data_IF_499959135892
#
_entry.id   IF_499959135892
#
_cell.length_a   1.000
_cell.length_b   1.000
_cell.length_c   1.000
_cell.angle_alpha   90.00
_cell.angle_beta   90.00
_cell.angle_gamma   90.00
#
_symmetry.space_group_name_H-M   'P 1'
#
loop_
_entity.id
_entity.type
_entity.pdbx_description
1 polymer ?
#
# COMPACT_ATOMS: atom_id res chain seq x y z
N UNK A 1 57.71 -71.61 60.87
CA UNK A 1 56.59 -71.29 60.71
C UNK A 1 55.61 -71.73 61.90
N UNK A 2 54.79 -71.12 62.36
CA UNK A 2 53.35 -71.90 63.07
C UNK A 2 52.23 -70.87 62.83
N UNK A 3 51.75 -71.91 62.30
CA UNK A 3 50.97 -72.04 61.82
C UNK A 3 49.67 -72.05 63.70
N UNK A 4 48.98 -70.77 63.71
CA UNK A 4 47.84 -70.79 64.46
C UNK A 4 47.16 -71.18 64.40
N UNK A 5 46.78 -73.14 64.44
CA UNK A 5 45.45 -73.32 63.93
C UNK A 5 44.54 -72.97 65.22
N UNK A 6 43.20 -72.24 64.42
CA UNK A 6 42.17 -71.72 65.59
C UNK A 6 41.37 -73.29 66.04
N UNK A 7 40.83 -72.60 66.90
CA UNK A 7 40.12 -74.29 67.44
C UNK A 7 38.46 -74.41 66.71
N UNK A 8 38.40 -75.75 66.05
CA UNK A 8 37.02 -75.74 65.35
C UNK A 8 36.17 -75.24 65.76
N UNK A 9 35.96 -75.01 67.07
CA UNK A 9 34.56 -74.09 68.09
C UNK A 9 34.26 -72.96 67.51
N UNK A 10 35.33 -72.28 67.78
CA UNK A 10 36.02 -70.92 67.16
C UNK A 10 35.06 -70.58 66.07
N UNK A 11 35.57 -71.48 65.02
CA UNK A 11 35.42 -71.24 63.61
C UNK A 11 34.49 -71.84 63.32
N UNK A 12 33.56 -72.72 63.83
CA UNK A 12 31.81 -72.98 63.88
C UNK A 12 31.23 -71.76 64.12
N UNK A 13 31.62 -71.30 65.60
CA UNK A 13 31.06 -69.84 65.74
C UNK A 13 31.13 -68.73 65.05
N UNK A 14 32.21 -68.15 64.29
CA UNK A 14 32.16 -67.58 62.99
C UNK A 14 31.52 -67.82 62.17
N UNK A 15 31.71 -68.74 62.08
CA UNK A 15 30.89 -69.43 60.49
C UNK A 15 29.05 -68.91 60.50
N UNK A 16 28.43 -69.64 61.80
CA UNK A 16 26.99 -69.76 62.09
C UNK A 16 26.95 -68.08 62.67
N UNK A 17 27.31 -67.04 62.80
CA UNK A 17 27.41 -65.37 62.84
C UNK A 17 27.42 -64.68 61.65
N UNK A 18 28.35 -65.36 60.79
CA UNK A 18 28.09 -65.12 59.03
C UNK A 18 27.18 -65.66 58.13
N UNK A 19 26.48 -66.95 58.68
CA UNK A 19 25.37 -67.44 58.25
C UNK A 19 24.03 -66.72 58.39
N UNK A 20 23.96 -65.97 59.96
CA UNK A 20 22.71 -65.10 60.62
C UNK A 20 22.98 -63.70 59.41
N UNK A 21 24.14 -63.19 59.89
CA UNK A 21 23.82 -61.88 59.11
C UNK A 21 23.68 -62.45 57.43
N UNK A 22 24.35 -63.26 56.71
CA UNK A 22 24.31 -63.50 55.21
C UNK A 22 22.53 -63.62 54.77
N UNK A 23 21.44 -64.83 56.12
CA UNK A 23 20.10 -64.61 56.08
C UNK A 23 19.95 -63.48 56.11
N UNK A 24 19.72 -62.70 57.22
CA UNK A 24 19.49 -61.18 57.34
C UNK A 24 19.79 -60.11 55.92
N UNK A 25 20.95 -60.29 55.17
CA UNK A 25 21.01 -59.81 54.54
C UNK A 25 19.85 -60.08 52.95
N UNK A 26 19.96 -61.61 53.17
CA UNK A 26 19.23 -62.00 52.00
C UNK A 26 17.25 -61.63 52.10
N UNK A 27 17.39 -61.46 53.38
CA UNK A 27 15.93 -61.29 53.44
C UNK A 27 15.21 -59.54 53.59
N UNK A 28 16.51 -58.96 53.77
CA UNK A 28 16.72 -57.37 53.33
C UNK A 28 16.55 -57.14 52.04
N UNK A 29 17.03 -58.52 51.46
CA UNK A 29 17.21 -57.71 49.57
C UNK A 29 16.10 -58.43 48.95
N UNK A 30 15.40 -59.46 49.66
CA UNK A 30 13.80 -59.96 48.93
C UNK A 30 13.00 -58.71 49.32
N UNK A 31 12.94 -58.18 50.48
CA UNK A 31 12.23 -57.15 50.80
C UNK A 31 11.98 -55.78 49.87
N UNK A 32 13.83 -55.50 49.49
CA UNK A 32 14.12 -54.50 48.97
C UNK A 32 13.33 -54.85 47.25
N UNK A 33 13.52 -55.77 46.72
CA UNK A 33 13.15 -56.55 45.28
C UNK A 33 11.56 -56.13 45.25
N UNK A 34 10.91 -56.90 46.62
CA UNK A 34 9.63 -56.81 46.13
C UNK A 34 9.11 -55.44 46.40
N UNK A 35 9.58 -54.42 47.44
CA UNK A 35 9.25 -53.33 47.09
C UNK A 35 9.59 -52.72 45.90
N UNK A 36 10.39 -52.83 45.15
CA UNK A 36 11.22 -52.34 44.04
C UNK A 36 10.18 -52.99 42.73
N UNK A 37 9.57 -54.01 43.07
CA UNK A 37 8.51 -54.88 41.88
C UNK A 37 7.08 -53.64 41.94
N UNK A 38 6.70 -53.45 43.45
CA UNK A 38 5.32 -52.87 43.60
C UNK A 38 5.59 -51.21 43.01
N UNK A 39 6.55 -50.82 43.24
CA UNK A 39 6.88 -49.06 43.37
C UNK A 39 6.60 -49.11 41.27
N UNK A 40 7.49 -50.32 40.54
CA UNK A 40 7.37 -50.53 39.20
C UNK A 40 6.25 -50.59 39.02
N UNK A 41 5.12 -51.60 39.03
CA UNK A 41 3.62 -51.93 38.95
C UNK A 41 2.70 -50.76 38.85
N UNK A 42 3.21 -49.83 40.42
CA UNK A 42 2.00 -49.12 40.43
C UNK A 42 2.60 -47.63 39.38
N UNK A 43 4.29 -47.56 38.85
CA UNK A 43 4.48 -46.95 37.83
C UNK A 43 4.01 -47.01 36.26
N UNK A 44 3.71 -48.02 36.15
CA UNK A 44 3.08 -48.49 34.69
C UNK A 44 1.83 -48.98 35.02
N UNK A 45 0.97 -49.01 36.03
CA UNK A 45 -0.45 -48.49 35.91
C UNK A 45 -0.83 -47.38 35.81
N UNK A 46 -0.16 -46.23 36.49
CA UNK A 46 -0.39 -44.86 36.59
C UNK A 46 0.13 -44.50 34.90
N UNK A 47 0.93 -45.07 34.42
CA UNK A 47 1.63 -44.77 32.97
C UNK A 47 0.27 -44.96 32.03
N UNK A 48 -0.11 -46.21 32.30
CA UNK A 48 -1.18 -46.74 31.19
C UNK A 48 -2.55 -45.70 31.90
N UNK A 49 -3.25 -45.58 32.59
CA UNK A 49 -3.92 -44.83 32.63
C UNK A 49 -3.68 -43.41 32.31
N UNK A 50 -3.02 -42.68 32.40
CA UNK A 50 -2.93 -41.21 31.77
C UNK A 50 -2.48 -41.57 30.34
N UNK A 51 -2.11 -42.29 29.37
CA UNK A 51 -2.49 -43.15 28.41
C UNK A 51 -3.82 -43.22 27.54
N UNK A 52 -4.55 -44.30 28.21
CA UNK A 52 -5.82 -44.23 28.25
C UNK A 52 -6.25 -42.73 28.05
N UNK A 53 -6.53 -42.40 29.36
CA UNK A 53 -6.93 -40.49 29.42
C UNK A 53 -6.73 -39.64 28.13
N UNK A 54 -5.74 -39.96 28.18
CA UNK A 54 -4.97 -39.08 26.41
C UNK A 54 -5.21 -39.32 25.62
N UNK A 55 -6.16 -40.72 25.05
CA UNK A 55 -6.27 -41.31 23.89
C UNK A 55 -7.98 -40.97 24.00
N UNK A 56 -8.73 -41.09 25.01
CA UNK A 56 -10.01 -40.54 25.26
C UNK A 56 -10.22 -39.24 24.88
N UNK A 57 -9.31 -38.03 25.80
CA UNK A 57 -9.33 -36.86 24.95
C UNK A 57 -9.34 -36.79 23.56
N UNK A 58 -8.24 -37.79 23.04
CA UNK A 58 -7.90 -36.99 21.83
C UNK A 58 -9.43 -37.69 20.76
N UNK A 59 -10.04 -38.40 21.57
CA UNK A 59 -11.12 -39.13 20.38
C UNK A 59 -12.17 -38.57 20.32
N UNK A 60 -12.38 -37.51 22.04
CA UNK A 60 -13.25 -36.69 21.84
C UNK A 60 -13.16 -35.16 21.15
N UNK A 61 -11.71 -34.98 20.87
CA UNK A 61 -11.85 -33.75 20.25
C UNK A 61 -11.75 -34.26 18.83
N UNK A 62 -11.12 -35.39 18.18
CA UNK A 62 -11.87 -36.02 16.91
C UNK A 62 -13.43 -35.86 16.33
N UNK A 63 -14.03 -36.08 17.26
CA UNK A 63 -15.45 -36.47 16.90
C UNK A 63 -15.89 -34.72 17.24
N UNK A 64 -15.85 -34.02 18.11
CA UNK A 64 -15.93 -32.47 18.09
C UNK A 64 -15.90 -32.00 17.05
N UNK A 65 -14.22 -32.61 16.17
CA UNK A 65 -14.25 -31.56 15.26
C UNK A 65 -14.94 -32.28 14.05
N UNK A 66 -14.94 -33.23 13.94
CA UNK A 66 -16.20 -34.08 12.58
C UNK A 66 -17.49 -33.72 13.24
N UNK A 67 -18.07 -33.10 14.33
CA UNK A 67 -19.91 -32.29 14.01
C UNK A 67 -19.49 -31.07 13.71
N UNK A 68 -18.21 -30.45 13.77
CA UNK A 68 -17.97 -28.90 13.28
C UNK A 68 -17.89 -28.59 11.87
N UNK A 69 -17.21 -29.98 11.68
CA UNK A 69 -17.12 -30.19 10.12
C UNK A 69 -18.05 -30.29 9.05
N UNK A 70 -19.16 -31.56 9.93
CA UNK A 70 -20.47 -30.96 9.07
C UNK A 70 -21.31 -30.32 9.26
N UNK A 71 -21.69 -29.33 10.22
CA UNK A 71 -22.14 -28.16 10.46
C UNK A 71 -21.77 -27.36 9.53
N UNK A 72 -20.52 -26.80 9.21
CA UNK A 72 -20.06 -26.08 7.98
C UNK A 72 -20.15 -26.14 6.60
N UNK A 73 -20.20 -28.06 6.56
CA UNK A 73 -20.83 -28.24 5.23
C UNK A 73 -21.82 -28.01 5.50
N UNK A 74 -22.92 -28.03 6.11
CA UNK A 74 -24.18 -27.25 5.82
C UNK A 74 -25.09 -26.44 5.86
N UNK A 75 -24.29 -25.24 6.64
CA UNK A 75 -24.42 -23.75 6.02
C UNK A 75 -23.63 -23.47 5.05
N UNK A 76 -22.80 -24.11 3.98
CA UNK A 76 -21.72 -24.07 2.87
C UNK A 76 -23.00 -24.37 1.86
N UNK A 77 -23.68 -25.44 2.17
CA UNK A 77 -24.92 -25.96 1.05
C UNK A 77 -26.00 -25.23 1.09
N UNK A 78 -26.09 -24.30 2.46
CA UNK A 78 -28.18 -23.65 2.20
C UNK A 78 -27.27 -22.16 1.52
N UNK A 79 -25.73 -21.70 2.08
CA UNK A 79 -25.32 -20.53 1.71
C UNK A 79 -25.46 -20.52 -0.06
N UNK A 80 -24.88 -21.47 -0.76
CA UNK A 80 -24.93 -21.64 -2.25
C UNK A 80 -26.25 -21.99 -2.55
N UNK A 81 -27.69 -22.72 -2.10
CA UNK A 81 -28.83 -22.62 -2.48
C UNK A 81 -29.63 -21.10 -2.41
N UNK A 82 -29.42 -20.43 -1.44
CA UNK A 82 -29.71 -19.37 -1.59
C UNK A 82 -29.28 -18.23 -2.49
N UNK A 83 -27.94 -18.11 -2.99
CA UNK A 83 -26.97 -17.91 -3.92
C UNK A 83 -27.55 -18.37 -5.36
N UNK A 84 -27.94 -19.02 -5.69
CA UNK A 84 -28.64 -19.84 -6.71
C UNK A 84 -30.04 -19.59 -7.05
N UNK A 85 -30.70 -19.11 -6.12
CA UNK A 85 -32.67 -18.15 -5.61
C UNK A 85 -31.93 -17.02 -6.15
N UNK A 86 -31.13 -16.17 -5.58
CA UNK A 86 -30.98 -15.12 -5.54
C UNK A 86 -31.07 -14.19 -7.08
N UNK A 87 -29.88 -15.45 -7.94
CA UNK A 87 -29.71 -15.36 -9.35
C UNK A 87 -30.30 -15.57 -9.73
N UNK A 88 -31.26 -16.36 -10.27
CA UNK A 88 -32.74 -16.96 -10.62
C UNK A 88 -33.83 -15.57 -10.78
N UNK A 89 -33.67 -14.87 -9.45
CA UNK A 89 -34.18 -14.10 -9.49
C UNK A 89 -33.98 -12.92 -10.20
N UNK A 90 -33.03 -12.34 -9.93
CA UNK A 90 -32.20 -11.65 -10.67
C UNK A 90 -31.99 -11.49 -12.19
N UNK A 91 -32.15 -13.08 -12.57
CA UNK A 91 -32.11 -13.10 -14.32
C UNK A 91 -33.52 -13.20 -14.64
N UNK A 92 -34.43 -13.45 -13.68
CA UNK A 92 -35.78 -13.11 -14.03
C UNK A 92 -36.17 -11.65 -14.44
N UNK A 93 -35.30 -10.76 -13.45
CA UNK A 93 -35.50 -9.07 -13.51
C UNK A 93 -35.01 -8.66 -14.26
N UNK A 94 -33.73 -9.32 -14.81
CA UNK A 94 -32.90 -8.74 -16.16
C UNK A 94 -33.29 -8.74 -17.59
N UNK A 95 -34.52 -10.08 -17.36
CA UNK A 95 -35.01 -10.66 -18.34
C UNK A 95 -36.37 -9.54 -18.81
N UNK A 96 -36.88 -9.16 -17.46
CA UNK A 96 -38.43 -8.43 -17.59
C UNK A 96 -37.71 -6.89 -18.27
N UNK A 97 -36.66 -6.46 -17.34
CA UNK A 97 -36.00 -5.01 -18.03
C UNK A 97 -36.02 -4.88 -19.31
N UNK A 98 -35.57 -6.46 -20.22
CA UNK A 98 -35.01 -6.62 -21.39
C UNK A 98 -36.37 -6.33 -22.41
N UNK A 99 -37.23 -6.81 -21.94
CA UNK A 99 -38.39 -7.04 -22.54
C UNK A 99 -39.34 -5.41 -22.58
N UNK A 100 -39.13 -4.88 -21.39
CA UNK A 100 -39.57 -3.36 -21.43
C UNK A 100 -38.59 -2.61 -22.56
N UNK A 101 -37.62 -2.64 -22.50
CA UNK A 101 -36.69 -1.68 -23.49
C UNK A 101 -37.27 -1.98 -24.57
N UNK A 102 -37.18 -3.59 -25.42
CA UNK A 102 -37.54 -3.86 -26.68
C UNK A 102 -39.19 -3.48 -26.48
N UNK A 103 -39.96 -3.35 -26.36
CA UNK A 103 -41.22 -2.63 -26.39
C UNK A 103 -41.23 -1.22 -26.02
N UNK A 104 -40.47 -0.40 -25.87
CA UNK A 104 -40.28 0.73 -25.19
C UNK A 104 -39.59 1.50 -26.61
N UNK A 105 -38.56 0.64 -27.06
CA UNK A 105 -38.23 0.66 -28.45
C UNK A 105 -38.75 0.52 -29.93
N UNK A 106 -39.45 -0.68 -29.66
CA UNK A 106 -40.46 -0.69 -30.79
C UNK A 106 -41.90 0.32 -30.68
N UNK A 107 -42.09 0.99 -29.78
CA UNK A 107 -42.86 2.10 -29.24
C UNK A 107 -42.69 3.35 -29.52
N UNK A 108 -40.85 3.68 -29.45
CA UNK A 108 -40.21 4.80 -30.34
C UNK A 108 -40.56 4.67 -31.95
N UNK A 109 -39.90 3.16 -32.24
CA UNK A 109 -39.95 3.26 -33.53
C UNK A 109 -41.29 3.36 -34.14
N UNK A 110 -42.83 3.12 -33.96
CA UNK A 110 -43.91 3.20 -34.43
C UNK A 110 -44.29 4.62 -34.24
N UNK A 111 -43.45 5.36 -33.40
CA UNK A 111 -44.04 6.53 -33.06
C UNK A 111 -43.03 7.55 -33.68
N UNK A 112 -41.75 6.90 -34.58
CA UNK A 112 -41.32 7.55 -36.18
C UNK A 112 -41.59 7.48 -37.13
N UNK A 113 -42.77 6.74 -37.38
CA UNK A 113 -43.20 6.03 -38.30
C UNK A 113 -44.36 6.87 -38.89
N UNK A 114 -44.27 7.91 -38.89
CA UNK A 114 -44.70 9.13 -39.65
C UNK A 114 -43.67 9.63 -40.71
N UNK A 115 -43.44 9.72 -42.11
CA UNK A 115 -43.09 9.09 -43.24
C UNK A 115 -41.77 9.06 -42.95
N UNK A 116 -40.57 8.33 -42.75
CA UNK A 116 -39.13 8.78 -43.51
C UNK A 116 -39.23 7.61 -44.04
N UNK A 117 -39.01 8.09 -45.78
CA UNK A 117 -38.95 6.85 -46.64
C UNK A 117 -37.15 6.59 -46.42
N UNK A 118 -37.72 5.01 -46.59
CA UNK A 118 -36.31 3.88 -46.67
C UNK A 118 -34.77 5.10 -47.32
N UNK A 119 -34.19 4.54 -46.19
CA UNK A 119 -32.41 4.43 -46.75
C UNK A 119 -31.91 4.51 -44.89
N UNK A 120 -31.83 3.39 -44.68
CA UNK A 120 -30.72 2.26 -43.49
C UNK A 120 -29.86 2.28 -43.99
N UNK A 121 -28.94 3.40 -44.59
CA UNK A 121 -27.00 3.82 -44.48
C UNK A 121 -26.42 4.92 -44.59
N UNK A 122 -25.84 5.21 -43.05
CA UNK A 122 -25.33 6.56 -42.92
C UNK A 122 -25.01 7.46 -43.81
N UNK A 123 -25.93 8.28 -43.75
CA UNK A 123 -25.81 9.94 -44.38
C UNK A 123 -24.64 10.31 -43.20
N UNK A 124 -23.07 10.82 -43.87
CA UNK A 124 -22.42 11.88 -43.39
C UNK A 124 -23.32 12.79 -42.23
N UNK A 125 -22.79 13.24 -40.86
CA UNK A 125 -23.34 14.43 -40.36
C UNK A 125 -23.41 15.45 -41.22
N UNK A 126 -24.03 16.53 -41.06
CA UNK A 126 -24.29 17.80 -41.51
C UNK A 126 -23.24 18.84 -40.47
N UNK A 127 -22.54 20.19 -41.44
CA UNK A 127 -21.80 20.28 -40.70
C UNK A 127 -22.62 21.44 -39.48
N UNK A 128 -23.85 21.58 -39.55
CA UNK A 128 -25.03 22.47 -38.99
C UNK A 128 -24.97 21.17 -37.17
N UNK A 129 -25.07 20.17 -37.76
CA UNK A 129 -25.51 18.76 -36.62
C UNK A 129 -24.14 18.82 -35.87
N UNK A 130 -22.85 18.99 -36.27
CA UNK A 130 -21.77 19.14 -35.74
C UNK A 130 -21.23 20.10 -34.95
N UNK A 131 -21.65 21.15 -35.46
CA UNK A 131 -21.67 22.64 -34.62
C UNK A 131 -22.38 22.79 -33.68
N UNK A 132 -23.58 22.24 -33.47
CA UNK A 132 -25.02 22.06 -32.20
C UNK A 132 -24.14 21.06 -31.40
N UNK A 133 -23.93 20.19 -31.89
CA UNK A 133 -23.34 19.00 -30.92
C UNK A 133 -21.72 19.50 -30.33
N UNK A 134 -21.08 20.48 -30.56
CA UNK A 134 -20.18 20.71 -30.32
C UNK A 134 -20.33 22.14 -29.21
N UNK A 135 -21.02 22.87 -29.45
CA UNK A 135 -21.51 23.82 -28.61
C UNK A 135 -22.62 23.17 -27.60
N UNK A 136 -23.49 22.49 -27.40
CA UNK A 136 -23.89 21.76 -26.14
C UNK A 136 -23.30 21.13 -25.57
N UNK A 137 -21.97 20.61 -25.77
CA UNK A 137 -20.65 20.04 -25.07
C UNK A 137 -20.16 21.12 -24.44
N UNK A 138 -19.80 22.27 -25.27
CA UNK A 138 -19.49 23.35 -24.55
C UNK A 138 -20.04 24.28 -23.78
N UNK A 139 -21.42 23.83 -23.49
CA UNK A 139 -22.43 24.80 -22.40
C UNK A 139 -22.25 23.73 -21.18
N UNK A 140 -22.38 21.81 -21.68
CA UNK A 140 -21.89 21.43 -20.54
C UNK A 140 -20.92 21.02 -19.90
N UNK A 141 -19.46 21.57 -20.43
CA UNK A 141 -18.90 21.75 -20.04
C UNK A 141 -18.58 22.93 -19.27
N UNK A 142 -18.82 24.08 -19.32
CA UNK A 142 -19.49 25.47 -18.49
C UNK A 142 -20.17 24.98 -17.56
N UNK A 143 -21.05 23.99 -17.42
CA UNK A 143 -21.49 23.82 -16.38
C UNK A 143 -20.77 22.99 -15.46
N UNK A 144 -19.69 22.76 -15.73
CA UNK A 144 -18.54 21.92 -14.95
C UNK A 144 -19.00 20.39 -14.87
N UNK A 145 -19.52 19.93 -16.11
CA UNK A 145 -19.81 18.56 -16.07
C UNK A 145 -18.39 17.60 -16.26
N UNK A 146 -18.54 16.81 -16.09
CA UNK A 146 -17.29 15.57 -15.85
C UNK A 146 -17.32 14.87 -17.17
N UNK A 147 -16.21 14.62 -17.74
CA UNK A 147 -15.32 13.69 -18.68
C UNK A 147 -16.26 12.66 -18.70
N UNK A 148 -16.51 11.72 -17.66
CA UNK A 148 -17.63 10.58 -17.71
C UNK A 148 -18.25 10.26 -18.30
N UNK A 149 -19.58 11.58 -17.43
CA UNK A 149 -20.73 11.77 -18.47
C UNK A 149 -20.60 12.24 -19.47
N UNK A 150 -19.88 13.28 -20.39
CA UNK A 150 -19.47 13.29 -21.50
C UNK A 150 -19.31 12.07 -22.52
N UNK A 151 -18.22 11.08 -22.14
CA UNK A 151 -18.48 9.60 -22.63
C UNK A 151 -19.73 8.99 -22.87
N UNK A 152 -20.48 9.02 -21.65
CA UNK A 152 -21.39 8.00 -21.60
C UNK A 152 -22.94 8.31 -22.50
N UNK A 153 -22.41 10.15 -22.49
CA UNK A 153 -23.73 10.87 -23.25
C UNK A 153 -22.93 10.50 -24.95
N UNK A 154 -22.27 9.54 -25.37
CA UNK A 154 -21.75 9.46 -26.72
C UNK A 154 -20.76 10.42 -26.97
N UNK A 155 -20.14 11.29 -26.69
CA UNK A 155 -19.42 12.15 -27.02
C UNK A 155 -17.63 11.96 -27.27
N UNK A 156 -17.10 11.96 -28.50
CA UNK A 156 -15.89 11.26 -28.45
C UNK A 156 -14.78 12.19 -28.06
N UNK A 157 -13.43 11.73 -27.76
CA UNK A 157 -12.14 12.06 -26.81
C UNK A 157 -12.11 13.62 -27.64
N UNK A 158 -11.93 13.05 -28.94
CA UNK A 158 -11.79 13.96 -30.33
C UNK A 158 -12.66 16.24 -30.01
N UNK A 159 -14.25 15.48 -29.19
CA UNK A 159 -15.14 16.40 -29.53
C UNK A 159 -14.62 17.40 -28.14
N UNK A 160 -14.57 16.43 -27.05
CA UNK A 160 -14.56 16.99 -25.78
C UNK A 160 -12.61 18.15 -25.72
N UNK A 161 -11.70 17.76 -26.57
CA UNK A 161 -10.41 18.75 -27.04
C UNK A 161 -10.80 19.77 -27.71
N UNK A 162 -11.50 19.37 -28.14
CA UNK A 162 -11.71 21.18 -29.39
C UNK A 162 -12.56 22.35 -28.51
N UNK A 163 -13.68 21.62 -27.29
CA UNK A 163 -14.23 22.17 -25.92
C UNK A 163 -13.11 22.69 -25.15
N UNK A 164 -12.10 22.15 -25.33
CA UNK A 164 -10.68 22.03 -24.50
C UNK A 164 -11.09 21.87 -22.75
N UNK A 165 -11.69 20.18 -22.71
CA UNK A 165 -11.46 20.03 -21.28
C UNK A 165 -9.64 19.29 -21.36
N UNK A 166 -8.94 19.24 -20.45
CA UNK A 166 -7.97 19.25 -20.14
C UNK A 166 -7.37 18.02 -20.23
N UNK A 167 -5.90 17.68 -20.73
CA UNK A 167 -5.40 15.95 -20.45
C UNK A 167 -6.12 15.31 -19.18
N UNK A 168 -5.95 16.36 -18.15
CA UNK A 168 -6.03 15.51 -16.53
C UNK A 168 -7.71 14.82 -16.55
N UNK A 169 -8.52 16.11 -17.48
CA UNK A 169 -9.97 15.26 -17.24
C UNK A 169 -10.17 13.95 -18.25
N UNK A 170 -9.86 14.20 -19.28
CA UNK A 170 -9.99 13.49 -20.48
C UNK A 170 -9.32 11.64 -19.87
N UNK A 171 -8.18 11.81 -19.21
CA UNK A 171 -7.65 10.90 -18.46
C UNK A 171 -8.47 9.56 -17.95
N UNK A 172 -9.63 10.32 -16.98
CA UNK A 172 -10.61 9.51 -16.28
C UNK A 172 -11.14 8.81 -17.15
N UNK A 173 -11.71 9.16 -18.34
CA UNK A 173 -12.58 8.64 -19.31
C UNK A 173 -12.44 8.12 -19.81
N UNK A 174 -11.47 8.41 -20.86
CA UNK A 174 -10.75 7.64 -22.42
C UNK A 174 -9.52 7.43 -21.71
N UNK A 175 -9.43 5.98 -23.08
CA UNK A 175 -8.22 5.24 -23.23
C UNK A 175 -6.60 5.66 -23.50
N UNK A 176 -5.91 5.65 -23.05
CA UNK A 176 -4.87 6.17 -23.98
C UNK A 176 -4.60 6.14 -25.41
N UNK A 177 -5.21 5.15 -26.04
CA UNK A 177 -5.39 5.20 -27.80
C UNK A 177 -6.42 6.44 -27.92
N UNK A 178 -7.49 6.30 -27.56
CA UNK A 178 -8.65 7.16 -27.87
C UNK A 178 -7.67 8.98 -27.47
N UNK A 179 -7.10 8.96 -26.62
CA UNK A 179 -6.31 10.24 -26.20
C UNK A 179 -4.85 10.44 -27.18
N UNK A 180 -4.64 9.42 -28.01
CA UNK A 180 -3.99 9.73 -28.73
C UNK A 180 -4.30 9.84 -30.07
N UNK A 181 -5.29 9.14 -30.92
CA UNK A 181 -6.24 9.53 -31.82
C UNK A 181 -7.25 10.65 -31.65
N UNK A 182 -7.74 11.35 -30.58
CA UNK A 182 -7.96 13.07 -30.64
C UNK A 182 -7.10 14.02 -30.16
N UNK A 183 -5.63 13.78 -30.59
CA UNK A 183 -4.14 14.12 -30.59
C UNK A 183 -4.22 15.09 -28.87
N UNK A 184 -5.11 14.60 -27.86
CA UNK A 184 -4.56 14.91 -26.38
C UNK A 184 -2.99 14.73 -26.24
N UNK A 185 -2.25 13.77 -26.74
CA UNK A 185 -1.03 12.87 -26.50
C UNK A 185 -1.13 12.73 -28.08
N UNK A 186 0.46 13.92 -28.41
CA UNK A 186 1.02 13.36 -29.79
C UNK A 186 0.96 11.59 -30.38
N UNK A 187 0.66 11.44 -31.95
CA UNK A 187 0.84 10.53 -32.64
C UNK A 187 1.90 9.94 -32.52
N UNK A 188 3.11 10.28 -32.85
CA UNK A 188 4.28 10.52 -32.64
C UNK A 188 4.88 10.85 -31.28
N UNK A 189 5.90 10.07 -30.07
CA UNK A 189 6.42 10.52 -29.10
C UNK A 189 7.28 11.83 -29.64
N UNK A 190 7.53 12.43 -28.89
CA UNK A 190 8.53 13.43 -29.07
C UNK A 190 9.70 13.05 -28.34
N UNK A 191 10.70 12.61 -29.06
CA UNK A 191 12.55 12.77 -29.23
C UNK A 191 12.73 13.80 -27.86
N UNK A 192 13.96 13.34 -27.13
CA UNK A 192 14.53 14.18 -26.06
C UNK A 192 15.71 14.83 -27.17
N UNK A 193 15.82 14.74 -28.43
CA UNK A 193 16.73 15.58 -29.15
C UNK A 193 15.94 16.47 -29.92
N UNK A 194 14.32 16.10 -29.93
CA UNK A 194 12.94 17.16 -30.52
C UNK A 194 13.01 18.10 -29.99
N UNK A 195 12.56 17.20 -28.44
CA UNK A 195 12.53 18.22 -27.02
C UNK A 195 13.49 19.62 -26.99
N UNK A 196 14.89 19.28 -26.83
CA UNK A 196 15.80 19.55 -26.89
C UNK A 196 16.11 20.83 -27.46
N UNK A 197 16.16 20.86 -29.40
CA UNK A 197 15.84 21.90 -30.28
C UNK A 197 14.97 22.62 -30.22
N UNK A 198 13.67 22.29 -29.77
CA UNK A 198 12.29 23.34 -29.95
C UNK A 198 12.43 24.07 -28.06
N UNK A 199 13.22 23.42 -27.03
CA UNK A 199 13.55 24.53 -25.89
C UNK A 199 14.60 25.67 -26.02
N UNK A 200 15.70 24.93 -26.82
CA UNK A 200 16.44 26.12 -27.20
C UNK A 200 16.09 27.27 -28.32
N UNK A 201 14.83 27.13 -29.23
CA UNK A 201 14.38 27.34 -29.81
C UNK A 201 13.18 28.17 -28.95
N UNK A 202 12.92 28.36 -27.59
CA UNK A 202 12.95 29.09 -26.55
C UNK A 202 10.92 28.42 -26.77
N UNK A 203 10.97 27.65 -26.89
CA UNK A 203 9.24 26.74 -26.28
C UNK A 203 9.77 26.58 -25.49
N UNK A 204 8.38 26.73 -24.56
CA UNK A 204 8.38 26.32 -22.69
C UNK A 204 7.40 25.49 -22.53
N UNK A 205 6.27 25.40 -23.32
CA UNK A 205 5.16 24.71 -23.28
C UNK A 205 5.23 22.95 -24.25
N UNK A 206 5.50 22.13 -23.24
CA UNK A 206 5.27 20.43 -23.94
C UNK A 206 4.22 20.08 -23.22
N UNK A 207 3.11 20.38 -22.54
CA UNK A 207 1.86 20.08 -21.97
C UNK A 207 1.64 18.55 -22.76
N UNK A 208 0.95 17.82 -22.69
CA UNK A 208 0.42 16.49 -23.09
C UNK A 208 1.47 15.73 -23.79
N UNK A 209 2.63 16.00 -24.21
CA UNK A 209 3.37 15.47 -24.84
C UNK A 209 3.53 13.96 -24.40
N UNK A 210 4.01 13.14 -25.59
CA UNK A 210 4.94 11.33 -25.21
C UNK A 210 5.94 11.37 -25.46
N UNK A 211 6.41 11.11 -24.08
CA UNK A 211 8.12 10.68 -23.90
C UNK A 211 8.22 9.63 -23.56
N UNK A 212 7.53 8.53 -23.97
CA UNK A 212 7.61 7.06 -23.56
C UNK A 212 8.80 6.62 -24.23
N UNK A 213 9.39 5.87 -22.83
CA UNK A 213 11.27 5.19 -23.38
C UNK A 213 12.14 6.15 -23.50
N UNK A 214 11.65 7.37 -23.76
CA UNK A 214 12.87 8.62 -23.76
C UNK A 214 13.62 9.06 -23.03
N UNK A 215 15.23 9.29 -22.88
CA UNK A 215 16.16 9.54 -22.18
C UNK A 215 16.92 11.22 -22.25
N UNK A 216 16.21 11.52 -21.01
CA UNK A 216 16.23 12.44 -20.76
C UNK A 216 17.64 12.66 -19.46
N UNK A 217 18.48 11.85 -19.30
CA UNK A 217 19.48 11.42 -18.26
C UNK A 217 20.29 12.93 -18.21
N UNK A 218 20.79 12.94 -17.25
CA UNK A 218 22.02 14.45 -16.86
C UNK A 218 21.23 15.91 -17.83
N UNK A 219 20.16 15.84 -18.22
CA UNK A 219 19.35 17.20 -18.44
C UNK A 219 19.52 18.35 -17.38
N UNK A 220 19.50 19.29 -17.97
CA UNK A 220 19.47 20.50 -16.86
C UNK A 220 18.01 21.13 -17.15
N UNK A 221 16.85 21.25 -16.78
CA UNK A 221 15.62 21.55 -16.87
C UNK A 221 15.21 22.60 -16.13
N UNK A 222 14.49 23.63 -16.01
CA UNK A 222 14.43 24.84 -15.62
C UNK A 222 12.77 25.18 -15.10
N UNK A 223 12.26 26.02 -14.98
CA UNK A 223 10.55 26.74 -14.29
C UNK A 223 10.20 26.68 -15.44
N UNK A 224 11.06 27.18 -17.15
CA UNK A 224 10.63 27.08 -18.13
C UNK A 224 9.92 26.31 -18.75
N UNK A 225 10.18 25.11 -18.42
CA UNK A 225 9.64 24.11 -19.30
C UNK A 225 8.28 23.56 -18.26
N UNK A 226 7.42 23.28 -18.73
CA UNK A 226 6.11 22.98 -18.79
C UNK A 226 6.00 21.37 -19.01
N UNK A 227 5.73 20.17 -18.36
CA UNK A 227 5.48 19.26 -18.54
C UNK A 227 4.42 18.70 -18.25
N UNK A 228 3.39 19.92 -17.76
CA UNK A 228 1.73 18.95 -17.31
C UNK A 228 1.08 18.10 -18.63
N UNK A 229 0.55 16.82 -17.62
CA UNK A 229 -0.06 15.83 -18.56
C UNK A 229 0.49 14.65 -19.17
N UNK A 230 1.50 15.17 -19.31
CA UNK A 230 2.84 14.64 -20.14
C UNK A 230 2.88 13.32 -20.09
N UNK A 231 3.37 12.16 -20.42
CA UNK A 231 3.81 10.59 -20.53
C UNK A 231 4.97 10.40 -20.58
N UNK A 232 5.56 9.97 -19.28
CA UNK A 232 7.00 9.34 -19.13
C UNK A 232 7.19 8.33 -18.65
N UNK A 233 6.24 7.74 -19.48
CA UNK A 233 5.90 6.51 -19.19
C UNK A 233 7.24 5.44 -19.69
N UNK A 234 8.26 4.59 -18.37
CA UNK A 234 9.33 4.13 -18.66
C UNK A 234 10.79 4.81 -19.48
N UNK A 235 10.40 6.57 -19.30
CA UNK A 235 12.03 7.33 -19.46
C UNK A 235 13.06 7.36 -18.70
N UNK A 236 14.24 7.95 -19.14
CA UNK A 236 14.96 8.19 -17.75
C UNK A 236 14.93 9.53 -17.70
N UNK A 237 15.55 9.79 -16.51
CA UNK A 237 15.92 11.42 -15.81
C UNK A 237 16.80 10.45 -14.86
N UNK A 238 17.61 9.81 -15.18
CA UNK A 238 18.83 9.41 -14.61
C UNK A 238 19.92 10.56 -14.51
N UNK A 239 20.61 11.35 -13.25
CA UNK A 239 21.05 12.45 -12.91
C UNK A 239 20.52 13.65 -13.92
N UNK A 240 19.47 13.53 -13.89
CA UNK A 240 19.20 15.22 -14.40
C UNK A 240 19.28 16.08 -13.23
N UNK A 241 18.94 17.42 -13.23
CA UNK A 241 18.81 18.30 -12.28
C UNK A 241 17.28 19.39 -13.05
N UNK A 242 16.45 19.19 -12.01
CA UNK A 242 14.69 19.39 -12.78
C UNK A 242 14.62 20.71 -11.28
N UNK A 243 14.68 22.04 -11.65
CA UNK A 243 14.42 22.90 -10.72
C UNK A 243 13.09 24.02 -11.46
N UNK A 244 11.84 23.65 -10.22
CA UNK A 244 10.87 24.35 -10.35
C UNK A 244 10.25 23.74 -11.27
N UNK A 245 10.27 22.76 -12.12
CA UNK A 245 10.01 21.84 -13.30
C UNK A 245 8.19 21.77 -12.97
N UNK A 246 7.36 22.25 -13.55
CA UNK A 246 5.91 21.20 -13.85
C UNK A 246 5.52 19.87 -14.41
N UNK A 247 5.58 19.09 -13.55
CA UNK A 247 4.98 17.88 -13.86
C UNK A 247 3.43 17.57 -13.17
N UNK A 248 2.89 18.45 -12.98
CA UNK A 248 1.10 17.89 -12.86
C UNK A 248 0.57 17.53 -13.42
N UNK A 249 -0.07 16.04 -13.06
CA UNK A 249 -1.07 15.17 -13.69
C UNK A 249 -0.01 14.39 -14.81
N UNK A 250 1.31 14.48 -15.03
CA UNK A 250 2.11 13.93 -16.03
C UNK A 250 2.12 12.20 -15.44
N UNK A 251 2.18 11.46 -16.05
CA UNK A 251 1.92 9.60 -15.87
C UNK A 251 4.00 9.74 -15.92
N UNK A 252 4.60 9.38 -14.82
CA UNK A 252 5.99 9.41 -14.34
C UNK A 252 5.71 7.45 -14.04
N UNK A 253 5.27 6.70 -14.58
CA UNK A 253 5.23 5.27 -14.11
C UNK A 253 6.34 4.73 -15.08
N UNK A 254 7.07 3.52 -14.36
CA UNK A 254 7.98 3.15 -14.29
C UNK A 254 9.17 3.47 -15.16
N UNK A 255 9.61 5.00 -14.84
CA UNK A 255 9.76 6.17 -15.51
C UNK A 255 11.27 6.28 -13.51
N UNK A 256 12.56 6.37 -14.52
CA UNK A 256 13.79 6.08 -13.62
C UNK A 256 14.34 7.39 -12.65
N UNK A 257 14.03 7.87 -12.08
CA UNK A 257 14.79 9.45 -11.08
C UNK A 257 15.76 9.11 -10.32
N UNK A 258 16.05 7.68 -10.61
CA UNK A 258 17.69 7.64 -9.78
C UNK A 258 18.45 8.97 -9.93
N UNK A 259 19.05 9.35 -8.78
CA UNK A 259 19.79 10.35 -8.64
C UNK A 259 19.61 11.92 -9.13
N UNK A 260 18.62 12.11 -9.41
CA UNK A 260 17.62 13.29 -10.29
C UNK A 260 17.35 14.51 -9.42
N UNK A 261 17.92 15.59 -9.43
CA UNK A 261 17.62 16.44 -8.28
C UNK A 261 16.29 17.17 -8.71
N UNK A 262 15.16 16.59 -8.17
CA UNK A 262 13.77 17.56 -7.70
C UNK A 262 13.97 18.38 -6.70
N UNK A 263 14.27 20.08 -7.36
CA UNK A 263 14.38 21.03 -6.48
C UNK A 263 12.96 21.96 -6.52
N UNK A 264 11.90 22.05 -5.70
CA UNK A 264 10.83 23.05 -6.23
C UNK A 264 9.67 22.44 -7.55
N UNK A 265 9.87 21.39 -8.23
CA UNK A 265 9.45 20.35 -8.71
C UNK A 265 7.49 20.62 -8.26
N UNK A 266 6.75 20.72 -9.16
CA UNK A 266 5.33 20.70 -8.83
C UNK A 266 4.95 19.03 -9.38
N UNK A 267 4.70 18.37 -8.75
CA UNK A 267 3.96 16.92 -9.20
C UNK A 267 2.36 16.43 -8.55
N UNK A 268 1.94 17.73 -8.39
CA UNK A 268 0.23 17.40 -8.36
C UNK A 268 -0.12 16.47 -8.73
N UNK A 269 -0.73 15.59 -8.42
CA UNK A 269 -1.93 14.82 -9.18
C UNK A 269 -0.92 13.76 -10.42
N UNK A 270 0.22 13.90 -10.35
CA UNK A 270 0.89 12.80 -11.18
C UNK A 270 1.06 11.59 -10.41
N UNK A 271 1.24 10.79 -11.33
CA UNK A 271 1.66 8.95 -11.36
C UNK A 271 2.83 8.95 -10.76
N UNK A 272 3.37 8.33 -9.87
CA UNK A 272 4.79 8.23 -9.14
C UNK A 272 5.06 7.19 -9.99
N UNK A 273 6.64 7.15 -10.10
CA UNK A 273 7.06 5.57 -10.56
C UNK A 273 7.71 5.07 -9.22
N UNK A 274 7.62 3.61 -9.64
CA UNK A 274 7.83 2.90 -8.21
C UNK A 274 9.10 2.90 -7.41
N UNK A 275 8.89 2.69 -6.55
CA UNK A 275 9.62 3.00 -4.96
C UNK A 275 11.14 3.16 -5.57
N UNK A 276 11.38 2.25 -6.29
CA UNK A 276 12.73 1.46 -6.43
C UNK A 276 13.73 2.23 -7.57
N UNK A 277 13.16 3.15 -7.85
CA UNK A 277 13.41 3.79 -8.99
C UNK A 277 13.72 5.48 -8.45
N UNK A 278 13.55 5.27 -7.40
CA UNK A 278 13.95 6.79 -6.40
C UNK A 278 15.52 6.89 -6.26
N UNK A 279 15.70 6.35 -6.30
CA UNK A 279 17.20 5.70 -5.31
C UNK A 279 18.71 6.83 -5.71
N UNK A 280 18.56 7.57 -4.33
CA UNK A 280 19.47 8.48 -4.87
C UNK A 280 18.67 9.92 -4.77
N UNK A 281 18.14 9.94 -5.35
CA UNK A 281 17.03 11.28 -5.53
C UNK A 281 17.35 12.40 -5.23
N UNK A 282 17.51 13.42 -5.14
CA UNK A 282 17.92 15.00 -4.30
C UNK A 282 16.63 15.68 -4.65
N UNK A 283 15.59 15.29 -3.18
CA UNK A 283 14.22 16.02 -2.72
C UNK A 283 13.79 17.31 -2.35
N UNK A 284 13.78 18.01 -2.71
CA UNK A 284 13.61 19.69 -1.95
C UNK A 284 12.07 20.18 -2.29
N UNK A 285 11.25 20.81 -1.38
CA UNK A 285 10.17 21.52 -1.68
C UNK A 285 8.99 21.01 -1.42
N UNK A 286 7.99 21.25 -2.68
CA UNK A 286 6.66 20.70 -2.81
C UNK A 286 6.28 19.10 -3.23
N UNK A 287 7.48 18.46 -3.67
CA UNK A 287 6.98 16.82 -3.84
C UNK A 287 6.51 16.04 -3.16
N UNK A 288 4.73 15.99 -3.61
CA UNK A 288 3.79 15.16 -2.45
C UNK A 288 4.25 13.48 -2.38
N UNK A 289 5.29 13.41 -1.40
CA UNK A 289 6.20 11.98 -1.37
C UNK A 289 4.75 11.20 -0.46
N UNK A 290 4.30 11.73 0.63
CA UNK A 290 3.01 10.91 1.12
C UNK A 290 1.93 10.62 0.11
N UNK A 291 1.48 11.25 -0.78
CA UNK A 291 0.03 10.73 -1.62
C UNK A 291 1.08 9.77 -2.90
N UNK A 292 2.32 9.73 -2.90
CA UNK A 292 3.43 8.75 -3.77
C UNK A 292 3.11 7.51 -2.59
N UNK A 293 2.58 7.35 -1.50
CA UNK A 293 2.67 5.76 -0.36
C UNK A 293 4.15 6.13 -0.05
N UNK A 294 4.98 7.00 0.26
CA UNK A 294 6.26 7.07 1.33
C UNK A 294 6.24 7.23 2.26
N UNK A 295 6.62 6.52 3.32
CA UNK A 295 6.52 6.95 4.90
C UNK A 295 7.41 8.21 5.22
N UNK A 296 7.47 8.21 6.23
CA UNK A 296 8.07 9.65 6.77
C UNK A 296 9.83 9.60 6.85
N UNK A 297 9.65 7.77 7.52
CA UNK A 297 11.17 7.43 7.41
C UNK A 297 11.45 7.09 6.29
N UNK A 298 11.25 6.71 5.15
CA UNK A 298 11.87 6.90 4.10
C UNK A 298 11.96 7.85 3.53
N UNK A 299 11.53 8.60 3.63
CA UNK A 299 12.06 10.10 2.51
C UNK A 299 13.19 10.36 3.75
N UNK A 300 13.06 10.12 4.71
CA UNK A 300 14.26 10.84 5.92
C UNK A 300 15.82 9.84 5.27
N UNK A 301 15.37 8.42 5.21
CA UNK A 301 16.24 7.78 4.61
C UNK A 301 17.00 8.37 2.81
N UNK A 302 16.24 8.73 2.47
CA UNK A 302 16.81 9.76 0.93
C UNK A 302 17.01 11.23 1.45
N UNK A 303 17.42 11.41 2.55
CA UNK A 303 17.84 13.00 3.05
C UNK A 303 16.89 13.86 3.22
N UNK A 304 15.49 13.65 3.05
CA UNK A 304 14.81 14.96 2.39
C UNK A 304 14.86 15.43 3.63
N UNK A 305 15.09 16.46 3.97
CA UNK A 305 14.69 17.94 5.67
C UNK A 305 13.18 18.46 5.18
N UNK A 306 13.82 19.69 3.97
CA UNK A 306 13.58 20.62 3.57
C UNK A 306 11.72 20.10 2.53
N UNK A 307 11.11 20.69 3.06
CA UNK A 307 9.56 20.42 2.34
C UNK A 307 8.87 19.03 3.13
N UNK A 308 9.41 19.18 4.28
CA UNK A 308 8.47 17.62 4.54
C UNK A 308 6.67 18.15 4.77
N UNK A 309 6.06 18.97 4.95
CA UNK A 309 5.25 19.86 6.12
C UNK A 309 4.68 19.77 4.30
N UNK A 310 4.64 20.17 3.18
CA UNK A 310 4.76 20.34 1.47
C UNK A 310 4.48 19.00 1.09
N UNK A 311 5.57 17.81 1.36
CA UNK A 311 4.88 17.02 1.31
C UNK A 311 3.60 16.11 1.57
N UNK A 312 3.23 16.54 3.00
CA UNK A 312 2.27 15.98 3.42
C UNK A 312 2.30 15.19 5.01
N UNK A 313 3.60 15.47 5.58
CA UNK A 313 3.88 14.92 6.99
C UNK A 313 3.24 15.59 8.04
N UNK A 314 3.06 15.16 8.78
CA UNK A 314 2.70 15.64 10.11
C UNK A 314 3.81 15.83 10.98
N UNK A 315 3.81 16.63 12.05
CA UNK A 315 4.97 16.94 12.89
C UNK A 315 4.80 15.80 13.79
N UNK A 316 3.77 15.06 14.10
CA UNK A 316 4.20 13.95 14.90
C UNK A 316 4.27 12.56 13.98
N UNK A 317 4.08 12.53 12.79
CA UNK A 317 4.99 11.55 11.66
C UNK A 317 6.16 11.41 11.61
N UNK A 318 6.90 13.21 11.40
CA UNK A 318 8.15 13.50 11.37
C UNK A 318 9.11 12.99 12.57
N UNK A 319 8.28 12.97 14.12
CA UNK A 319 9.03 12.54 15.49
C UNK A 319 9.02 11.33 15.72
N UNK A 320 8.31 10.37 15.08
CA UNK A 320 8.14 9.14 14.80
C UNK A 320 9.34 8.13 14.22
N UNK A 321 9.62 9.10 12.73
CA UNK A 321 10.37 8.98 11.67
C UNK A 321 12.11 9.72 12.52
N UNK A 322 11.74 10.63 13.88
CA UNK A 322 13.18 10.58 14.47
C UNK A 322 13.57 12.25 13.91
N UNK A 323 12.95 12.60 13.12
CA UNK A 323 13.30 13.94 13.02
C UNK A 323 13.47 14.86 14.09
N UNK A 324 14.69 15.18 14.69
CA UNK A 324 14.85 16.16 15.60
C UNK A 324 15.55 17.44 15.12
N UNK A 325 16.26 17.49 15.03
CA UNK A 325 17.50 18.53 13.81
C UNK A 325 16.77 18.99 12.57
N UNK A 326 16.78 19.91 11.95
CA UNK A 326 15.50 20.39 11.19
C UNK A 326 14.56 20.69 10.84
N UNK A 327 13.30 20.52 11.52
CA UNK A 327 11.98 20.98 11.97
C UNK A 327 11.89 21.78 11.67
N UNK A 328 12.28 22.70 11.81
CA UNK A 328 12.09 24.18 11.07
C UNK A 328 12.46 24.39 9.93
N UNK A 329 13.65 23.91 9.21
CA UNK A 329 14.22 23.86 7.73
C UNK A 329 13.06 22.90 7.11
N UNK A 330 12.33 21.87 7.62
CA UNK A 330 10.89 21.23 7.24
C UNK A 330 9.44 21.68 6.66
N UNK A 331 9.79 23.40 7.69
CA UNK A 331 8.57 24.02 7.54
C UNK A 331 7.45 23.68 8.72
N UNK A 332 8.10 23.39 9.47
CA UNK A 332 7.07 23.16 11.10
C UNK A 332 7.21 24.55 11.57
N UNK A 333 5.93 24.60 12.17
CA UNK A 333 5.92 25.70 13.31
C UNK A 333 6.39 24.67 14.70
N UNK A 334 7.09 25.95 15.53
CA UNK A 334 7.01 25.17 17.26
C UNK A 334 5.54 24.93 17.80
N UNK A 335 4.27 25.58 17.53
CA UNK A 335 3.38 25.09 18.07
C UNK A 335 3.07 23.68 17.24
N UNK A 336 3.21 23.40 16.27
CA UNK A 336 3.14 22.47 15.40
C UNK A 336 3.50 21.33 15.96
N UNK A 337 5.30 21.81 16.08
CA UNK A 337 6.02 20.67 17.12
C UNK A 337 5.04 20.20 17.82
N UNK A 338 4.93 21.17 18.99
CA UNK A 338 4.75 20.79 20.44
C UNK A 338 3.03 19.72 20.26
N UNK A 339 2.16 19.84 19.17
CA UNK A 339 0.95 19.19 19.02
C UNK A 339 1.75 17.43 18.79
N UNK A 340 2.70 17.75 17.81
CA UNK A 340 3.27 16.48 17.48
C UNK A 340 3.85 15.82 18.47
N UNK A 341 3.99 16.38 19.56
CA UNK A 341 4.54 15.47 20.84
C UNK A 341 5.82 16.11 20.98
N UNK A 342 6.84 17.05 20.50
CA UNK A 342 7.86 17.39 20.37
C UNK A 342 7.85 17.69 22.01
N UNK A 343 9.09 18.03 22.65
CA UNK A 343 9.34 18.19 24.06
C UNK A 343 9.84 19.79 23.62
N UNK A 344 10.23 20.42 24.74
CA UNK A 344 10.84 21.68 24.60
C UNK A 344 12.41 22.02 24.85
N UNK A 345 13.08 20.51 25.01
CA UNK A 345 14.71 20.44 24.74
C UNK A 345 14.75 20.06 23.27
N UNK A 346 13.50 19.13 22.73
CA UNK A 346 13.71 18.63 20.92
C UNK A 346 13.66 19.96 20.34
N UNK A 347 12.53 20.71 20.84
CA UNK A 347 11.93 22.22 19.70
C UNK A 347 13.31 22.97 19.75
N UNK A 348 14.18 22.98 20.74
CA UNK A 348 15.60 23.47 20.86
C UNK A 348 16.56 23.24 20.18
N UNK A 349 16.52 21.61 19.93
CA UNK A 349 17.81 21.09 19.21
C UNK A 349 17.01 21.19 17.55
N UNK A 350 16.00 21.38 17.43
CA UNK A 350 15.06 21.82 16.23
C UNK A 350 15.46 23.04 15.09
N UNK A 351 15.98 24.04 16.37
CA UNK A 351 16.63 25.33 16.42
C UNK A 351 15.37 26.08 16.23
N UNK A 352 13.99 26.37 17.16
CA UNK A 352 13.15 26.91 17.54
C UNK A 352 13.98 27.64 18.63
N UNK A 353 13.38 29.19 18.66
CA UNK A 353 14.02 30.15 20.03
C UNK A 353 13.24 30.03 20.58
N UNK A 354 13.42 30.23 22.35
CA UNK A 354 12.68 30.58 23.28
C UNK A 354 11.65 31.24 23.22
N UNK A 355 11.32 32.23 22.52
CA UNK A 355 10.45 32.95 22.56
C UNK A 355 9.25 31.70 21.65
N UNK A 356 9.67 31.52 20.28
CA UNK A 356 8.84 30.73 19.95
C UNK A 356 8.14 29.61 20.54
N UNK A 357 9.18 29.29 21.76
CA UNK A 357 8.63 27.94 22.55
C UNK A 357 7.45 28.45 23.57
N UNK A 358 7.91 29.69 23.99
CA UNK A 358 7.12 30.28 25.09
C UNK A 358 5.45 30.51 24.23
N UNK A 359 5.45 31.19 22.86
CA UNK A 359 4.66 31.17 21.96
C UNK A 359 3.68 30.13 21.77
N UNK A 360 4.32 29.09 21.62
CA UNK A 360 4.07 27.50 21.72
C UNK A 360 3.20 26.95 22.56
N UNK A 361 3.47 27.66 23.90
CA UNK A 361 2.83 27.25 25.49
C UNK A 361 3.72 25.88 25.81
N UNK A 362 5.16 25.97 25.92
CA UNK A 362 5.92 25.35 26.32
C UNK A 362 6.33 26.12 27.82
N UNK A 363 6.13 25.76 29.01
CA UNK A 363 5.84 26.40 30.16
C UNK A 363 7.67 26.34 30.47
N UNK A 364 7.52 26.97 31.76
CA UNK A 364 8.97 27.79 32.35
C UNK A 364 9.65 26.56 33.13
N UNK A 365 8.96 25.46 33.20
CA UNK A 365 9.60 24.23 34.02
C UNK A 365 10.09 23.45 32.63
N UNK A 366 9.56 23.24 31.99
CA UNK A 366 9.97 22.25 31.06
C UNK A 366 11.20 22.64 29.61
N UNK A 367 11.11 24.11 30.18
CA UNK A 367 12.62 25.18 29.54
C UNK A 367 13.61 25.26 30.59
N UNK A 368 13.86 25.14 31.50
CA UNK A 368 14.74 24.86 32.47
C UNK A 368 15.06 23.24 32.43
N UNK A 369 14.50 22.64 32.61
CA UNK A 369 14.90 21.19 32.31
C UNK A 369 15.61 20.66 31.07
N UNK A 370 15.43 21.51 29.79
CA UNK A 370 15.94 21.72 28.88
C UNK A 370 17.39 22.16 28.73
N UNK A 371 17.83 22.78 29.94
CA UNK A 371 18.92 23.41 30.35
C UNK A 371 20.02 23.01 31.38
N UNK A 372 19.25 22.10 32.04
CA UNK A 372 19.94 21.18 32.75
C UNK A 372 20.51 20.02 32.12
N UNK A 373 20.20 19.89 30.88
CA UNK A 373 20.71 18.47 30.23
C UNK A 373 21.17 18.75 28.91
N UNK A 374 22.84 19.32 29.16
CA UNK A 374 23.83 19.29 27.75
C UNK A 374 24.42 17.95 27.32
N UNK A 375 23.39 17.19 26.30
CA UNK A 375 23.57 15.81 25.95
C UNK A 375 24.63 15.83 24.97
#
# INVERSE_FOLDING_TARGET
>A
MASTALSPELVCGHMLVQVDILEKAVNELDARQVKAAAEQDAKHVKAAAESEAKQSAAMQLLQSLQTQMTELRHENQALRARLEEERATMSTQLQEVRAHNQALAARLNAELELPRSASGASRPATLEELIQRRDALAKIKAAHVDCGMAKSAGYTCAEARVVGYTLSEAKVAWGTDELRAAGYISSKGMTSRDFMDQYGAGRSNFSGLDFTGEDFSRMVLDKACHFSGCIFKGASFRHATLVGVNFSHADLSDCDLSHASLRDCTLTDATPPAKGRWGGAKLSGTVPMKQFGFSCAEVKAMGMVQGLKAAGYTCAEAKQAGYVEGLKAAGYTCAEAKQGGYTCAEAKQAGFNPRECMQAGFTFQEGRAAESNPG
#
